data_IF_105897575449
#
_entry.id   IF_105897575449
#
_cell.length_a   1.000
_cell.length_b   1.000
_cell.length_c   1.000
_cell.angle_alpha   90.00
_cell.angle_beta   90.00
_cell.angle_gamma   90.00
#
_symmetry.space_group_name_H-M   'P 1'
#
loop_
_entity.id
_entity.type
_entity.pdbx_description
1 polymer ?
#
# COMPACT_ATOMS: atom_id res chain seq x y z
N UNK A 1 3.85 -12.50 -31.21
CA UNK A 1 4.24 -11.13 -30.83
C UNK A 1 6.16 -11.25 -31.06
N UNK A 2 6.48 -10.34 -31.57
CA UNK A 2 8.16 -10.70 -32.11
C UNK A 2 8.55 -9.91 -30.78
N UNK A 3 9.91 -10.59 -30.20
CA UNK A 3 10.75 -10.23 -29.25
C UNK A 3 11.32 -8.38 -29.04
N UNK A 4 11.20 -8.10 -30.44
CA UNK A 4 11.66 -6.75 -30.57
C UNK A 4 10.73 -5.83 -30.41
N UNK A 5 9.13 -6.19 -30.03
CA UNK A 5 8.17 -5.28 -30.19
C UNK A 5 7.78 -5.27 -28.46
N UNK A 6 8.17 -6.08 -27.78
CA UNK A 6 7.99 -6.16 -26.26
C UNK A 6 8.99 -5.75 -26.15
N UNK A 7 10.18 -5.43 -26.42
CA UNK A 7 11.35 -4.55 -25.35
C UNK A 7 11.08 -3.63 -25.76
N UNK A 8 10.25 -2.66 -27.30
CA UNK A 8 10.15 -1.48 -27.45
C UNK A 8 9.36 -1.20 -26.29
N UNK A 9 8.05 -1.89 -25.99
CA UNK A 9 6.64 -1.71 -25.28
C UNK A 9 7.58 -1.10 -24.15
N UNK A 10 8.09 -2.13 -23.42
CA UNK A 10 8.47 -2.27 -22.21
C UNK A 10 9.67 -0.76 -21.82
N UNK A 11 10.15 -0.59 -22.64
CA UNK A 11 10.99 0.50 -22.74
C UNK A 11 10.12 2.23 -22.66
N UNK A 12 8.89 1.49 -23.43
CA UNK A 12 7.94 2.85 -23.25
C UNK A 12 7.58 2.80 -22.04
N UNK A 13 7.10 1.85 -21.56
CA UNK A 13 6.56 1.52 -20.11
C UNK A 13 7.31 2.19 -18.89
N UNK A 14 9.00 1.82 -19.31
CA UNK A 14 9.61 2.47 -18.20
C UNK A 14 10.12 3.44 -18.29
N UNK A 15 9.88 4.57 -19.24
CA UNK A 15 10.14 5.84 -19.92
C UNK A 15 8.43 6.70 -18.95
N UNK A 16 7.63 5.93 -19.11
CA UNK A 16 5.99 6.58 -18.61
C UNK A 16 6.00 6.58 -17.09
N UNK A 17 6.69 5.51 -16.55
CA UNK A 17 6.97 5.24 -15.11
C UNK A 17 7.82 6.58 -14.66
N UNK A 18 8.68 6.46 -15.13
CA UNK A 18 9.56 7.77 -14.95
C UNK A 18 9.42 9.08 -14.96
N UNK A 19 8.51 9.30 -15.94
CA UNK A 19 7.64 10.94 -16.21
C UNK A 19 6.78 10.32 -14.93
N UNK A 20 5.80 9.70 -15.23
CA UNK A 20 4.86 9.26 -13.95
C UNK A 20 5.15 9.90 -12.20
N UNK A 21 6.53 9.88 -12.09
CA UNK A 21 6.81 9.59 -10.68
C UNK A 21 7.47 11.25 -10.61
N UNK A 22 7.69 11.59 -11.89
CA UNK A 22 8.07 13.41 -11.44
C UNK A 22 7.18 14.38 -12.15
N UNK A 23 5.92 13.71 -12.48
CA UNK A 23 4.74 14.59 -12.89
C UNK A 23 3.22 14.33 -12.64
N UNK A 24 3.47 12.97 -12.08
CA UNK A 24 1.82 12.45 -12.06
C UNK A 24 1.25 12.47 -12.81
N UNK A 25 0.37 12.96 -12.95
CA UNK A 25 -1.08 12.22 -14.04
C UNK A 25 -0.70 13.42 -15.50
N UNK A 26 -0.45 14.54 -15.02
CA UNK A 26 0.15 15.69 -16.01
C UNK A 26 0.94 15.48 -17.09
N UNK A 27 1.97 14.13 -17.22
CA UNK A 27 2.49 13.80 -18.28
C UNK A 27 2.39 13.48 -20.03
N UNK A 28 3.01 14.17 -20.22
CA UNK A 28 2.68 13.97 -21.99
C UNK A 28 3.29 13.32 -22.67
N UNK A 29 2.68 12.74 -23.93
CA UNK A 29 3.11 11.44 -24.99
C UNK A 29 4.41 12.06 -25.66
N UNK A 30 4.73 13.30 -25.54
CA UNK A 30 6.42 13.85 -26.23
C UNK A 30 7.02 13.62 -24.60
N UNK A 31 7.43 13.93 -23.46
CA UNK A 31 7.79 13.33 -22.54
C UNK A 31 8.51 11.98 -22.30
N UNK A 32 7.46 10.73 -22.74
CA UNK A 32 7.09 9.54 -22.78
C UNK A 32 8.24 9.45 -23.39
N UNK A 33 8.26 9.80 -24.59
CA UNK A 33 9.04 9.46 -26.17
C UNK A 33 9.77 9.85 -25.86
N UNK A 34 10.56 10.75 -25.42
CA UNK A 34 11.88 11.40 -24.99
C UNK A 34 12.62 10.76 -24.68
N UNK A 35 11.95 10.27 -23.19
CA UNK A 35 12.73 10.01 -22.24
C UNK A 35 12.56 8.36 -22.43
N UNK A 36 11.70 7.48 -23.40
CA UNK A 36 11.81 6.30 -23.47
C UNK A 36 13.02 6.22 -25.17
N UNK A 37 13.48 7.25 -25.79
CA UNK A 37 14.05 7.46 -26.71
C UNK A 37 13.61 7.03 -28.18
N UNK A 38 12.05 6.72 -28.11
CA UNK A 38 11.74 6.39 -29.30
C UNK A 38 10.56 7.98 -29.54
N UNK A 39 10.15 7.89 -31.16
CA UNK A 39 9.47 8.88 -31.73
C UNK A 39 7.85 8.73 -30.99
N UNK A 40 7.06 10.30 -31.05
CA UNK A 40 5.86 9.92 -31.11
C UNK A 40 4.80 8.94 -31.26
N UNK A 41 5.07 8.87 -32.72
CA UNK A 41 4.33 7.95 -33.88
C UNK A 41 4.77 6.60 -33.30
N UNK A 42 5.98 6.06 -32.56
CA UNK A 42 6.21 4.53 -32.17
C UNK A 42 5.33 4.81 -30.70
N UNK A 43 5.19 5.22 -30.26
CA UNK A 43 4.49 5.17 -28.88
C UNK A 43 2.68 5.04 -28.96
N UNK A 44 2.82 5.87 -30.14
CA UNK A 44 0.82 5.80 -30.34
C UNK A 44 0.87 4.10 -31.44
N UNK A 45 1.90 3.71 -31.87
CA UNK A 45 1.86 2.25 -32.25
C UNK A 45 1.58 0.92 -31.38
N UNK A 46 1.58 1.45 -29.89
CA UNK A 46 1.66 0.54 -28.86
C UNK A 46 0.26 0.65 -27.91
N UNK A 47 0.06 2.40 -27.86
CA UNK A 47 -1.17 2.66 -27.18
C UNK A 47 -2.16 3.81 -28.08
N UNK A 48 -3.28 3.29 -28.14
CA UNK A 48 -3.94 4.35 -29.07
C UNK A 48 -4.16 5.65 -28.20
N UNK A 49 -4.31 5.51 -26.88
CA UNK A 49 -4.47 7.07 -26.47
C UNK A 49 -3.30 7.03 -25.19
N UNK A 50 -2.97 8.38 -24.82
CA UNK A 50 -2.17 8.99 -23.89
C UNK A 50 -2.70 8.42 -22.59
N UNK A 51 -3.76 8.00 -22.51
CA UNK A 51 -4.68 7.87 -20.89
C UNK A 51 -4.66 6.01 -20.69
N UNK A 52 -4.76 5.42 -21.76
CA UNK A 52 -4.35 3.47 -22.02
C UNK A 52 -2.46 3.76 -21.60
N UNK A 53 -1.50 4.53 -22.12
CA UNK A 53 -0.43 4.61 -21.80
C UNK A 53 -0.15 4.28 -20.69
N UNK A 54 -0.38 5.58 -19.36
CA UNK A 54 -0.63 5.99 -18.31
C UNK A 54 -1.33 4.86 -17.80
N UNK A 55 -2.17 4.23 -18.03
CA UNK A 55 -3.10 3.35 -17.72
C UNK A 55 -2.18 2.28 -17.51
N UNK A 56 -1.51 1.65 -18.58
CA UNK A 56 -1.01 0.66 -18.94
C UNK A 56 0.47 0.67 -17.49
N UNK A 57 1.19 2.24 -17.54
CA UNK A 57 2.32 2.15 -16.68
C UNK A 57 2.05 1.74 -15.32
N UNK A 58 0.97 2.47 -15.16
CA UNK A 58 0.41 2.64 -13.28
C UNK A 58 -0.02 1.17 -13.29
N UNK A 59 -0.48 0.14 -13.67
CA UNK A 59 -0.76 -1.10 -13.82
C UNK A 59 0.25 -1.66 -13.35
N UNK A 60 1.28 -1.39 -14.56
CA UNK A 60 2.93 -2.18 -14.23
C UNK A 60 3.48 -2.07 -12.54
N UNK A 61 3.09 -0.37 -12.59
CA UNK A 61 3.73 -0.45 -11.35
C UNK A 61 3.17 -1.10 -9.99
N UNK A 62 1.65 -1.44 -9.99
CA UNK A 62 0.67 -1.89 -8.78
C UNK A 62 1.50 -2.93 -9.10
N UNK A 63 1.13 -3.92 -10.05
CA UNK A 63 1.82 -5.38 -9.79
C UNK A 63 3.01 -5.52 -9.18
N UNK A 64 4.35 -4.37 -9.00
CA UNK A 64 5.39 -4.78 -8.49
C UNK A 64 5.06 -4.28 -6.74
N UNK A 65 3.88 -3.40 -6.27
CA UNK A 65 3.59 -3.06 -5.27
C UNK A 65 3.50 -4.14 -3.84
N UNK A 66 2.96 -4.61 -4.31
CA UNK A 66 2.97 -6.02 -3.27
C UNK A 66 4.01 -7.10 -2.98
N UNK A 67 4.66 -7.02 -4.08
CA UNK A 67 5.84 -7.72 -4.04
C UNK A 67 6.65 -7.07 -3.12
N UNK A 68 7.26 -5.68 -2.70
CA UNK A 68 7.61 -5.15 -2.05
C UNK A 68 8.02 -5.46 -0.61
N UNK A 69 6.96 -5.76 -0.18
CA UNK A 69 6.16 -5.61 1.21
C UNK A 69 6.99 -6.84 1.91
N UNK A 70 8.11 -7.50 2.20
CA UNK A 70 8.29 -8.47 3.00
C UNK A 70 7.92 -9.36 3.49
N UNK A 71 7.47 -10.45 3.17
CA UNK A 71 6.81 -11.51 3.91
C UNK A 71 7.75 -11.91 5.27
N UNK A 72 7.09 -12.26 6.44
CA UNK A 72 7.26 -12.81 7.53
C UNK A 72 7.99 -13.92 7.75
N UNK A 73 9.16 -14.22 7.77
CA UNK A 73 9.99 -15.46 8.09
C UNK A 73 9.22 -16.30 9.28
N UNK A 74 9.62 -17.04 9.15
CA UNK A 74 9.09 -18.37 10.61
C UNK A 74 9.48 -17.52 11.97
N UNK A 75 11.00 -16.82 12.01
CA UNK A 75 11.56 -16.50 13.37
C UNK A 75 10.96 -14.78 13.48
N UNK A 76 10.23 -14.43 12.51
CA UNK A 76 9.66 -12.73 12.07
C UNK A 76 9.35 -12.44 13.86
N UNK A 77 9.98 -11.30 14.13
CA UNK A 77 9.31 -10.67 15.82
C UNK A 77 8.38 -9.21 14.72
N UNK A 78 7.82 -8.67 15.46
CA UNK A 78 6.64 -7.62 15.17
C UNK A 78 7.42 -6.35 14.61
N UNK A 79 8.47 -6.06 15.34
CA UNK A 79 9.38 -4.80 15.42
C UNK A 79 10.38 -4.82 13.83
N UNK A 80 11.23 -5.62 14.20
CA UNK A 80 11.58 -6.24 12.74
C UNK A 80 11.35 -6.30 11.52
N UNK A 81 10.01 -6.92 11.04
CA UNK A 81 9.18 -7.10 10.11
C UNK A 81 8.40 -5.62 9.77
N UNK A 82 7.67 -4.97 10.54
CA UNK A 82 6.95 -3.83 10.82
C UNK A 82 8.23 -2.82 10.23
N UNK A 83 9.27 -2.93 10.74
CA UNK A 83 10.35 -1.65 10.43
C UNK A 83 10.80 -1.98 8.85
N UNK A 84 11.21 -3.09 8.15
CA UNK A 84 11.58 -3.66 7.13
C UNK A 84 10.70 -3.03 6.11
N UNK A 85 9.49 -3.48 6.36
CA UNK A 85 8.07 -3.49 5.37
C UNK A 85 7.66 -1.78 5.62
N UNK A 86 7.64 -1.11 6.44
CA UNK A 86 7.33 0.05 5.98
C UNK A 86 8.20 1.03 5.26
N UNK A 87 10.03 0.78 5.62
CA UNK A 87 10.62 1.39 4.98
C UNK A 87 10.59 0.46 3.62
N UNK A 88 10.13 -0.10 3.38
CA UNK A 88 9.95 -0.57 1.60
C UNK A 88 9.01 0.52 1.08
N UNK A 89 7.71 0.07 1.80
CA UNK A 89 6.70 0.83 0.93
C UNK A 89 6.79 2.63 1.36
N UNK A 90 7.62 3.03 2.37
CA UNK A 90 8.00 4.62 2.09
C UNK A 90 9.03 4.85 0.70
N UNK A 91 10.34 4.50 0.82
CA UNK A 91 10.69 4.10 -0.07
C UNK A 91 10.17 3.81 -1.70
N UNK A 92 9.22 3.26 -1.84
CA UNK A 92 8.41 3.39 -2.96
C UNK A 92 7.41 4.06 -3.56
N UNK A 93 6.73 4.74 -2.00
CA UNK A 93 6.04 6.10 -2.35
C UNK A 93 6.76 7.11 -2.62
N UNK A 94 7.95 7.38 -2.04
CA UNK A 94 8.58 8.19 -2.67
C UNK A 94 8.74 8.42 -3.62
N UNK A 95 9.01 7.33 -4.68
CA UNK A 95 9.38 6.95 -6.07
C UNK A 95 8.31 7.20 -7.17
N UNK A 96 7.04 7.16 -6.45
CA UNK A 96 5.78 6.37 -7.22
C UNK A 96 4.18 7.44 -6.11
N UNK A 97 4.47 7.82 -5.44
CA UNK A 97 3.62 8.15 -4.23
C UNK A 97 2.60 9.40 -4.85
N UNK A 98 3.01 10.61 -5.92
CA UNK A 98 2.71 11.04 -6.75
C UNK A 98 1.34 10.70 -6.98
N UNK A 99 1.72 9.78 -8.09
CA UNK A 99 0.29 9.63 -9.13
C UNK A 99 -0.56 8.66 -8.02
N UNK A 100 0.21 8.31 -7.53
CA UNK A 100 -0.99 7.36 -5.68
C UNK A 100 -1.64 8.60 -5.07
N UNK A 101 -1.20 9.77 -5.08
CA UNK A 101 -1.87 10.37 -4.47
C UNK A 101 -2.94 11.59 -5.33
N UNK A 102 -2.65 11.49 -6.92
CA UNK A 102 -3.43 12.13 -7.73
C UNK A 102 -4.29 10.99 -8.10
N UNK A 103 -4.18 9.56 -8.16
CA UNK A 103 -5.24 8.98 -8.17
C UNK A 103 -6.60 8.61 -7.25
N UNK A 104 -6.17 8.49 -5.67
CA UNK A 104 -6.66 8.87 -4.44
C UNK A 104 -7.48 10.35 -4.05
N UNK A 105 -6.91 10.90 -4.27
CA UNK A 105 -7.87 12.79 -4.44
C UNK A 105 -8.87 12.97 -5.69
N UNK A 106 -8.86 12.24 -6.71
CA UNK A 106 -9.78 11.65 -7.23
C UNK A 106 -10.07 12.38 -8.50
N UNK A 107 -8.26 12.90 -8.61
CA UNK A 107 -7.70 13.62 -9.74
C UNK A 107 -8.22 12.69 -11.70
N UNK A 108 -8.47 11.78 -11.24
CA UNK A 108 -8.85 10.54 -12.39
C UNK A 108 -10.38 10.24 -12.18
N UNK A 109 -11.22 10.81 -12.66
CA UNK A 109 -12.59 10.85 -12.29
C UNK A 109 -13.21 9.30 -13.22
N UNK A 110 -13.29 9.36 -15.08
CA UNK A 110 -13.75 8.80 -15.36
C UNK A 110 -12.67 7.84 -15.98
N UNK A 111 -13.19 7.09 -17.34
CA UNK A 111 -12.49 6.71 -18.64
C UNK A 111 -11.39 5.68 -17.79
N UNK A 112 -10.86 5.33 -18.44
CA UNK A 112 -9.25 4.23 -18.75
C UNK A 112 -8.76 4.89 -17.02
N UNK A 113 -8.71 5.90 -17.04
CA UNK A 113 -7.88 6.46 -15.61
C UNK A 113 -8.61 6.06 -14.18
N UNK A 114 -9.80 6.44 -14.53
CA UNK A 114 -11.37 6.25 -13.56
C UNK A 114 -11.34 4.84 -13.11
N UNK A 115 -11.06 3.74 -13.97
CA UNK A 115 -11.08 2.20 -13.59
C UNK A 115 -9.46 1.76 -13.30
N UNK A 116 -8.53 2.34 -13.33
CA UNK A 116 -7.48 2.50 -12.42
C UNK A 116 -7.33 2.57 -11.42
N UNK A 117 -7.96 3.72 -10.96
CA UNK A 117 -8.09 4.33 -9.76
C UNK A 117 -8.92 3.38 -8.57
N UNK A 118 -10.29 3.01 -9.35
CA UNK A 118 -10.90 1.78 -8.59
C UNK A 118 -9.97 0.49 -8.19
N UNK A 119 -9.06 -0.08 -9.61
CA UNK A 119 -8.60 -1.04 -9.25
C UNK A 119 -7.40 -1.08 -8.12
N UNK A 120 -6.95 -0.04 -8.43
CA UNK A 120 -6.00 0.62 -7.19
C UNK A 120 -6.64 0.63 -5.73
N UNK A 121 -7.86 1.36 -5.93
CA UNK A 121 -8.79 1.02 -4.36
C UNK A 121 -8.63 -0.31 -3.90
N UNK A 122 -9.32 -1.39 -4.73
CA UNK A 122 -9.44 -2.52 -4.12
C UNK A 122 -7.76 -3.30 -3.93
N UNK A 123 -6.92 -3.31 -4.59
CA UNK A 123 -5.74 -3.83 -4.40
C UNK A 123 -5.03 -3.09 -3.26
N UNK A 124 -5.08 -2.29 -2.86
CA UNK A 124 -4.92 -0.91 -1.28
C UNK A 124 -6.22 -1.63 -0.25
N UNK A 125 -7.32 -2.03 -0.72
CA UNK A 125 -7.82 -2.26 0.64
C UNK A 125 -7.07 -4.23 0.84
N UNK A 126 -7.14 -4.62 -0.19
CA UNK A 126 -6.49 -6.00 -0.02
C UNK A 126 -4.96 -6.23 0.93
N UNK A 127 -3.88 -4.98 0.70
CA UNK A 127 -2.66 -4.83 1.27
C UNK A 127 -2.77 -4.33 2.19
N UNK A 128 -4.02 -3.70 2.96
CA UNK A 128 -4.30 -3.35 4.24
C UNK A 128 -4.51 -4.26 5.13
N UNK A 129 -5.70 -5.13 4.34
CA UNK A 129 -5.92 -6.14 5.33
C UNK A 129 -4.99 -7.03 5.46
N UNK A 130 -4.34 -7.84 4.78
CA UNK A 130 -3.22 -8.55 4.43
C UNK A 130 -1.89 -8.65 5.65
N UNK A 131 -1.78 -6.86 5.58
CA UNK A 131 -0.98 -6.28 6.17
C UNK A 131 -1.09 -6.45 8.07
N UNK A 132 -2.68 -5.62 8.11
CA UNK A 132 -2.75 -5.93 9.41
C UNK A 132 -3.03 -7.28 9.69
N UNK A 133 -3.53 -8.31 9.38
CA UNK A 133 -3.39 -9.22 9.60
C UNK A 133 -2.16 -10.14 10.24
N UNK A 134 -1.31 -9.68 9.09
CA UNK A 134 0.28 -9.87 9.77
C UNK A 134 0.65 -9.69 10.75
N UNK A 135 0.45 -8.32 11.20
CA UNK A 135 0.68 -7.00 12.48
C UNK A 135 0.15 -7.92 13.25
N UNK A 136 -1.15 -8.26 13.43
CA UNK A 136 -2.05 -8.80 14.17
C UNK A 136 -1.66 -10.04 15.21
N UNK A 137 -1.23 -11.12 14.34
CA UNK A 137 -0.49 -12.40 14.21
C UNK A 137 0.85 -12.18 14.86
N UNK A 138 1.87 -11.57 14.67
CA UNK A 138 3.02 -11.21 15.03
C UNK A 138 3.14 -10.57 16.18
N UNK A 139 2.09 -9.57 16.78
CA UNK A 139 1.94 -9.32 17.90
C UNK A 139 1.00 -10.18 19.31
N UNK A 140 0.73 -11.32 18.79
CA UNK A 140 0.20 -12.78 19.09
C UNK A 140 -1.59 -12.12 19.68
N UNK A 141 -1.87 -11.49 18.77
CA UNK A 141 -3.43 -10.88 18.89
C UNK A 141 -4.54 -11.99 19.11
N UNK A 142 -5.13 -11.76 19.64
CA UNK A 142 -6.68 -13.08 19.64
C UNK A 142 -7.58 -12.41 18.86
N UNK A 143 -8.47 -13.07 18.01
CA UNK A 143 -9.83 -12.80 17.45
C UNK A 143 -9.55 -12.05 16.23
N UNK A 144 -10.27 -11.08 15.63
CA UNK A 144 -10.19 -10.14 14.58
C UNK A 144 -9.56 -8.81 15.20
N UNK A 145 -8.36 -8.09 14.67
CA UNK A 145 -7.89 -6.94 14.81
C UNK A 145 -9.05 -5.56 14.80
N UNK A 146 -9.22 -5.04 16.21
CA UNK A 146 -9.71 -3.63 15.80
C UNK A 146 -10.16 -2.99 14.81
N UNK A 147 -11.21 -2.49 14.07
CA UNK A 147 -10.99 -1.30 12.97
C UNK A 147 -10.28 -0.54 12.96
N UNK A 148 -10.39 0.40 14.02
CA UNK A 148 -8.95 1.49 14.26
C UNK A 148 -7.62 0.61 14.06
N UNK A 149 -7.39 -0.26 14.38
CA UNK A 149 -5.68 -0.80 14.02
C UNK A 149 -5.62 -0.45 12.91
N UNK A 150 -7.11 -1.66 11.77
CA UNK A 150 -6.90 -1.48 10.02
C UNK A 150 -6.36 0.14 9.99
N UNK A 151 -7.26 1.10 10.02
CA UNK A 151 -7.25 2.44 9.94
C UNK A 151 -5.88 2.83 10.36
N UNK A 152 -5.51 2.49 11.05
CA UNK A 152 -3.90 3.09 11.89
C UNK A 152 -2.97 2.20 10.40
N UNK A 153 -2.97 1.28 10.27
CA UNK A 153 -2.22 0.55 9.24
C UNK A 153 -2.57 1.44 7.74
N UNK A 154 -3.65 1.41 7.70
CA UNK A 154 -4.05 2.32 6.39
C UNK A 154 -3.50 3.82 6.17
N UNK A 155 -3.34 4.52 7.40
CA UNK A 155 -2.81 5.64 7.04
C UNK A 155 -1.31 5.41 7.13
N UNK A 156 -0.70 4.39 7.77
CA UNK A 156 0.69 4.37 8.12
C UNK A 156 1.59 3.94 6.57
N UNK A 157 0.64 3.08 5.77
CA UNK A 157 0.95 2.80 4.69
C UNK A 157 0.53 3.86 3.22
N UNK A 158 0.23 4.81 4.05
CA UNK A 158 0.06 5.49 2.84
C UNK A 158 0.95 6.60 1.97
N UNK A 159 0.97 6.93 0.95
CA UNK A 159 1.81 8.13 0.60
C UNK A 159 1.27 9.41 1.18
N UNK A 160 0.11 9.37 1.29
CA UNK A 160 0.25 11.08 2.59
C UNK A 160 1.18 11.21 3.80
N UNK A 161 1.25 9.90 4.24
CA UNK A 161 2.17 9.92 5.34
C UNK A 161 3.94 10.07 5.31
N UNK A 162 3.92 9.68 3.35
CA UNK A 162 4.99 9.94 2.88
C UNK A 162 5.36 11.73 2.86
N UNK A 163 4.55 11.68 2.45
CA UNK A 163 4.25 13.34 1.46
C UNK A 163 4.30 14.64 2.69
N UNK A 164 3.64 14.47 3.55
CA UNK A 164 3.95 14.72 4.86
C UNK A 164 4.77 14.84 5.62
N UNK A 165 5.56 13.95 5.87
CA UNK A 165 6.95 13.74 6.38
C UNK A 165 8.47 13.81 6.18
N UNK A 166 8.10 13.90 4.98
CA UNK A 166 9.53 13.86 3.71
C UNK A 166 9.71 15.40 3.49
N UNK A 167 8.92 15.87 2.70
CA UNK A 167 8.90 17.68 2.66
C UNK A 167 8.82 18.53 3.64
N UNK A 168 7.78 18.35 4.07
CA UNK A 168 7.54 19.22 5.54
C UNK A 168 7.90 19.08 6.53
N UNK A 169 9.26 18.05 6.73
CA UNK A 169 10.03 17.97 7.86
C UNK A 169 11.46 17.47 7.29
N UNK A 170 11.95 17.26 6.39
CA UNK A 170 13.02 17.12 5.77
C UNK A 170 13.73 15.15 5.86
N UNK A 171 12.57 14.61 5.95
CA UNK A 171 13.04 13.29 6.35
C UNK A 171 13.07 12.91 4.80
N UNK A 172 14.04 11.61 5.15
CA UNK A 172 14.50 10.76 4.43
C UNK A 172 13.54 9.46 4.38
N UNK A 173 12.64 8.76 3.63
CA UNK A 173 11.88 7.52 3.28
C UNK A 173 12.19 6.27 4.69
N UNK A 174 13.63 6.53 4.50
CA UNK A 174 13.70 5.32 5.56
C UNK A 174 13.78 5.67 6.61
N UNK A 175 13.66 7.28 7.24
CA UNK A 175 13.56 7.71 8.27
C UNK A 175 12.02 7.57 8.65
N UNK A 176 10.96 8.49 7.66
CA UNK A 176 9.89 7.95 7.72
C UNK A 176 8.88 6.72 8.53
N UNK A 177 9.64 5.57 7.20
CA UNK A 177 9.41 3.93 7.22
C UNK A 177 9.92 3.90 8.99
N UNK A 178 10.80 3.68 9.27
CA UNK A 178 11.45 3.51 10.69
C UNK A 178 10.68 4.13 12.18
N UNK A 179 10.13 5.54 11.54
CA UNK A 179 9.79 6.18 12.72
C UNK A 179 8.15 5.84 12.77
N UNK A 180 7.54 5.65 11.43
CA UNK A 180 6.15 5.33 11.35
C UNK A 180 6.00 3.42 11.88
N UNK A 181 7.08 2.84 11.78
CA UNK A 181 7.26 0.81 12.19
C UNK A 181 6.88 1.40 13.54
N UNK A 182 7.55 1.92 14.35
CA UNK A 182 7.85 2.10 16.15
C UNK A 182 6.14 2.83 16.44
N UNK A 183 5.76 3.67 16.08
CA UNK A 183 4.53 3.88 16.38
C UNK A 183 3.13 2.72 16.23
N UNK A 184 3.26 1.97 15.15
CA UNK A 184 2.17 1.14 14.76
C UNK A 184 2.76 -0.30 15.43
N UNK A 185 3.90 -0.08 15.73
CA UNK A 185 4.08 -1.36 16.84
C UNK A 185 3.34 -1.30 18.39
N UNK A 186 3.68 -0.24 18.99
CA UNK A 186 2.79 0.41 19.85
C UNK A 186 1.68 0.30 19.69
N UNK A 187 1.22 0.90 18.42
CA UNK A 187 -0.62 0.69 18.95
C UNK A 187 -1.36 -0.93 18.80
N UNK A 188 -0.47 -1.39 17.91
CA UNK A 188 -0.53 -3.16 17.73
C UNK A 188 -0.53 -3.71 18.62
N UNK A 189 -0.01 -4.00 19.83
CA UNK A 189 0.75 -4.47 20.94
C UNK A 189 -0.29 -3.88 21.67
N UNK A 190 -0.53 -2.81 21.87
CA UNK A 190 -1.82 -2.69 22.63
C UNK A 190 -2.92 -3.03 22.35
N UNK A 191 -3.60 -2.93 21.51
CA UNK A 191 -4.67 -3.42 21.03
C UNK A 191 -4.48 -5.08 21.10
N UNK A 192 -3.58 -5.59 20.94
CA UNK A 192 -3.55 -7.02 21.44
C UNK A 192 -3.73 -7.72 22.40
N UNK A 193 -2.70 -6.53 23.43
CA UNK A 193 -2.87 -7.23 24.97
C UNK A 193 -4.51 -7.04 25.52
N UNK A 194 -5.14 -5.53 24.78
CA UNK A 194 -6.31 -5.52 25.35
C UNK A 194 -7.50 -6.46 25.15
N UNK A 195 -7.21 -6.97 23.75
CA UNK A 195 -8.21 -8.26 23.25
C UNK A 195 -7.93 -9.21 24.44
N UNK A 196 -6.52 -9.70 24.12
CA UNK A 196 -6.16 -11.17 25.52
C UNK A 196 -7.13 -10.77 26.91
N UNK A 197 -7.01 -9.20 27.46
CA UNK A 197 -7.61 -9.20 28.59
C UNK A 197 -9.43 -9.20 28.64
N UNK A 198 -9.62 -8.69 27.65
CA UNK A 198 -11.03 -8.69 27.62
C UNK A 198 -11.47 -10.60 27.26
N UNK A 199 -11.12 -11.10 26.60
CA UNK A 199 -10.91 -12.83 26.30
C UNK A 199 -11.17 -13.22 28.39
N UNK A 200 -10.17 -12.62 28.85
CA UNK A 200 -10.27 -13.59 29.82
C UNK A 200 -11.56 -12.95 31.07
N UNK A 201 -11.75 -11.98 30.99
CA UNK A 201 -12.85 -10.92 31.48
C UNK A 201 -14.24 -11.94 31.50
N UNK A 202 -14.38 -12.40 29.91
CA UNK A 202 -15.58 -12.89 29.83
C UNK A 202 -16.15 -14.63 30.16
N UNK A 203 -14.11 -15.21 30.84
CA UNK A 203 -14.59 -16.40 30.92
C UNK A 203 -15.37 -16.42 32.85
N UNK A 204 -16.26 -17.29 32.86
CA UNK A 204 -16.85 -16.52 34.53
C UNK A 204 -15.64 -18.01 35.33
N UNK A 205 -16.05 -17.59 36.55
CA UNK A 205 -14.64 -18.57 37.22
C UNK A 205 -15.22 -19.72 37.32
N UNK A 206 -14.13 -20.76 37.38
CA UNK A 206 -15.04 -22.13 37.49
C UNK A 206 -15.41 -22.48 38.55
N UNK A 207 -16.87 -22.58 38.81
CA UNK A 207 -17.26 -22.85 40.19
C UNK A 207 -18.76 -21.99 40.36
N UNK A 208 -19.08 -21.46 39.79
CA UNK A 208 -20.23 -19.80 39.94
C UNK A 208 -21.83 -21.34 40.24
N UNK A 209 -22.08 -21.02 41.24
CA UNK A 209 -23.75 -21.65 41.35
C UNK A 209 -24.30 -22.08 40.61
N UNK A 210 -25.33 -22.52 39.60
CA UNK A 210 -26.63 -22.46 38.69
C UNK A 210 -27.67 -21.98 39.07
N UNK A 211 -28.41 -20.54 39.33
CA UNK A 211 -29.17 -20.76 40.08
C UNK A 211 -30.30 -21.63 39.30
N UNK A 212 -30.79 -22.27 39.99
CA UNK A 212 -32.43 -23.05 39.61
C UNK A 212 -33.27 -21.84 39.68
N UNK A 213 -33.86 -21.63 38.33
CA UNK A 213 -34.80 -20.85 38.13
C UNK A 213 -36.10 -21.87 39.03
N UNK A 214 -36.80 -21.45 39.87
CA UNK A 214 -38.09 -21.75 40.70
C UNK A 214 -39.12 -21.42 40.00
N UNK A 215 -39.89 -22.77 39.25
CA UNK A 215 -41.29 -22.55 38.34
C UNK A 215 -42.01 -21.98 39.34
N UNK A 216 -42.93 -21.01 39.29
CA UNK A 216 -44.04 -21.03 39.25
C UNK A 216 -45.30 -20.58 38.93
#
# INVERSE_FOLDING_TARGET
>A
MSIRSDEVRDKILRGARAELAQRGLAVRVEDVAATAGVSRRTVFRYFDTRDALLAAAIEDSMRSYGDHVPRPGPAADLDGWLSDALVAVHRMNAQHGRVYFELASGAARGGVLGDIARARRTARRELVQRFTDTAWRLANGTGDPPDWVKDTVAVNLSAFATEALGPDFGRHPEEVGRSLARALAHAVRGAAADAVDQGHATTPPPGAPRRRRSAK
#
